data_IF_175362115899
#
_entry.id   IF_175362115899
#
_cell.length_a   1.000
_cell.length_b   1.000
_cell.length_c   1.000
_cell.angle_alpha   90.00
_cell.angle_beta   90.00
_cell.angle_gamma   90.00
#
_symmetry.space_group_name_H-M   'P 1'
#
loop_
_entity.id
_entity.type
_entity.pdbx_description
1 polymer ?
#
# COMPACT_ATOMS: atom_id res chain seq x y z
N UNK A 1 -4.70 30.36 -1.17
CA UNK A 1 -5.21 28.94 -0.94
C UNK A 1 -6.08 29.02 0.01
N UNK A 2 -6.95 28.58 -0.44
CA UNK A 2 -7.95 27.50 0.69
C UNK A 2 -6.91 26.22 1.30
N UNK A 3 -6.56 26.15 2.73
CA UNK A 3 -6.33 25.27 3.34
C UNK A 3 -6.79 24.10 2.77
N UNK A 4 -8.00 23.43 2.11
CA UNK A 4 -8.28 22.16 1.45
C UNK A 4 -7.50 22.21 0.41
N UNK A 5 -7.65 23.07 -0.85
CA UNK A 5 -6.95 23.01 -1.58
C UNK A 5 -5.35 22.90 -1.45
N UNK A 6 -4.51 23.33 -0.37
CA UNK A 6 -3.43 23.47 -0.17
C UNK A 6 -2.82 21.80 0.24
N UNK A 7 -3.67 21.20 1.00
CA UNK A 7 -3.55 20.21 1.56
C UNK A 7 -4.07 18.87 0.54
N UNK A 8 -4.55 18.98 -0.38
CA UNK A 8 -4.96 18.20 -1.49
C UNK A 8 -3.43 18.23 -2.32
N UNK A 9 -2.82 19.75 -2.73
CA UNK A 9 -2.04 19.47 -3.29
C UNK A 9 -0.90 18.95 -3.06
N UNK A 10 -0.86 19.08 -1.36
CA UNK A 10 0.88 18.56 -0.43
C UNK A 10 0.41 16.84 -0.73
N UNK A 11 -0.40 16.35 -0.86
CA UNK A 11 -0.88 14.91 -0.75
C UNK A 11 -0.67 14.81 -2.03
N UNK A 12 -1.12 15.50 -3.21
CA UNK A 12 -0.75 15.07 -4.47
C UNK A 12 0.44 15.03 -4.52
N UNK A 13 1.32 15.89 -4.77
CA UNK A 13 2.54 16.00 -4.74
C UNK A 13 3.34 15.14 -3.97
N UNK A 14 3.49 15.02 -2.95
CA UNK A 14 3.99 13.94 -2.39
C UNK A 14 3.55 12.29 -2.63
N UNK A 15 2.65 11.87 -3.47
CA UNK A 15 2.21 10.84 -4.25
C UNK A 15 2.39 11.24 -5.44
N UNK A 16 3.58 11.78 -6.05
CA UNK A 16 4.71 12.05 -7.03
C UNK A 16 5.54 10.96 -6.84
N UNK A 17 6.45 11.83 -5.91
CA UNK A 17 7.83 11.30 -5.26
C UNK A 17 7.14 9.73 -5.19
N UNK A 18 6.30 9.61 -4.28
CA UNK A 18 5.90 7.75 -4.12
C UNK A 18 5.96 7.31 -5.22
N UNK A 19 4.81 7.86 -6.48
CA UNK A 19 4.83 6.64 -7.56
C UNK A 19 6.64 6.22 -7.92
N UNK A 20 7.45 7.01 -8.22
CA UNK A 20 8.38 7.47 -9.04
C UNK A 20 9.68 6.60 -8.47
N UNK A 21 9.52 6.20 -7.34
CA UNK A 21 10.36 5.06 -6.48
C UNK A 21 9.94 4.00 -6.38
N UNK A 22 7.99 4.10 -5.55
CA UNK A 22 7.83 2.65 -4.98
C UNK A 22 7.26 2.10 -6.20
N UNK A 23 6.80 2.71 -6.82
CA UNK A 23 6.13 1.69 -7.99
C UNK A 23 7.04 1.07 -9.47
N UNK A 24 8.36 1.85 -9.62
CA UNK A 24 8.96 1.73 -10.29
C UNK A 24 10.31 1.00 -9.90
N UNK A 25 10.12 0.42 -8.50
CA UNK A 25 11.21 -0.07 -7.88
C UNK A 25 12.26 -1.28 -8.50
N UNK A 26 11.16 -2.55 -8.94
CA UNK A 26 11.90 -3.08 -9.96
C UNK A 26 11.68 -2.92 -11.18
N UNK A 27 11.13 -2.05 -11.67
CA UNK A 27 11.69 -1.60 -12.85
C UNK A 27 13.19 -1.03 -12.58
N UNK A 28 13.40 0.04 -12.00
CA UNK A 28 14.43 0.47 -11.91
C UNK A 28 15.95 -0.79 -11.06
N UNK A 29 15.50 -1.34 -10.86
CA UNK A 29 16.54 -2.80 -10.10
C UNK A 29 16.74 -3.54 -10.94
N UNK A 30 16.02 -4.02 -12.02
CA UNK A 30 16.10 -4.69 -13.36
C UNK A 30 17.12 -3.93 -14.57
N UNK A 31 16.78 -2.40 -14.77
CA UNK A 31 17.78 -2.25 -15.27
C UNK A 31 19.33 -1.96 -14.42
N UNK A 32 19.39 -2.05 -13.45
CA UNK A 32 20.44 -1.66 -12.75
C UNK A 32 20.98 -3.16 -12.66
N UNK A 33 20.59 -4.21 -13.38
CA UNK A 33 20.91 -5.92 -13.73
C UNK A 33 20.59 -6.47 -12.72
N UNK A 34 20.44 -6.13 -11.44
CA UNK A 34 19.39 -7.16 -10.53
C UNK A 34 19.17 -7.75 -10.77
N UNK A 35 18.55 -9.66 -9.90
CA UNK A 35 17.82 -10.69 -11.01
C UNK A 35 16.58 -10.21 -10.00
N UNK A 36 16.09 -11.47 -10.23
CA UNK A 36 14.10 -11.14 -9.45
C UNK A 36 14.58 -11.66 -8.29
N UNK A 37 15.14 -12.07 -7.76
CA UNK A 37 15.41 -13.07 -6.09
C UNK A 37 15.92 -11.58 -5.53
N UNK A 38 17.27 -10.71 -6.20
CA UNK A 38 17.46 -9.82 -5.58
C UNK A 38 16.36 -8.78 -5.46
N UNK A 39 15.95 -8.60 -6.43
CA UNK A 39 14.65 -7.58 -6.00
C UNK A 39 13.16 -7.52 -4.72
N UNK A 40 13.45 -9.16 -5.43
CA UNK A 40 12.81 -9.80 -3.93
C UNK A 40 12.97 -9.26 -2.54
N UNK A 41 14.23 -9.41 -2.27
CA UNK A 41 15.06 -9.10 -0.86
C UNK A 41 14.61 -7.72 -0.85
N UNK A 42 15.11 -6.91 -1.63
CA UNK A 42 14.90 -5.17 -1.53
C UNK A 42 13.36 -4.88 -1.50
N UNK A 43 12.66 -5.51 -2.38
CA UNK A 43 11.08 -4.79 -1.70
C UNK A 43 10.46 -5.48 -0.35
N UNK A 44 11.30 -6.59 -0.48
CA UNK A 44 10.81 -7.03 1.10
C UNK A 44 11.49 -6.47 1.94
N UNK A 45 12.45 -6.01 2.00
CA UNK A 45 12.83 -4.86 2.94
C UNK A 45 12.34 -3.18 3.24
N UNK A 46 11.42 -2.90 2.07
CA UNK A 46 10.80 -2.20 2.12
C UNK A 46 9.76 -2.04 2.69
N UNK A 47 8.94 -3.46 3.25
CA UNK A 47 7.50 -3.69 4.52
C UNK A 47 8.24 -3.93 5.53
N UNK A 48 9.41 -4.53 5.94
CA UNK A 48 10.13 -4.52 7.13
C UNK A 48 10.42 -3.33 7.72
N UNK A 49 10.97 -2.01 6.57
CA UNK A 49 11.12 -0.69 7.70
C UNK A 49 9.76 -0.22 7.88
N UNK A 50 8.50 -0.22 6.79
CA UNK A 50 7.17 -0.06 6.86
C UNK A 50 6.91 -0.51 8.42
N UNK A 51 6.92 -1.40 8.27
CA UNK A 51 6.70 -2.64 10.18
C UNK A 51 6.80 -1.95 11.49
N UNK A 52 8.47 -1.51 11.20
CA UNK A 52 9.38 -1.14 12.37
C UNK A 52 9.20 0.47 12.44
N UNK A 53 9.33 1.19 11.41
CA UNK A 53 9.35 2.52 11.53
C UNK A 53 8.13 3.38 11.56
N UNK A 54 7.19 2.53 11.12
CA UNK A 54 5.92 2.96 11.30
C UNK A 54 5.22 3.25 12.61
N UNK A 55 5.25 2.56 13.68
CA UNK A 55 5.12 2.43 14.96
C UNK A 55 5.79 3.72 15.90
N UNK A 56 7.30 3.87 14.97
CA UNK A 56 7.89 4.24 15.87
C UNK A 56 7.90 6.28 15.47
N UNK A 57 7.59 6.42 14.54
CA UNK A 57 6.67 7.71 14.23
C UNK A 57 5.20 8.33 14.63
N UNK A 58 4.65 7.14 14.53
CA UNK A 58 3.20 6.75 15.28
C UNK A 58 3.64 7.74 16.87
N UNK A 59 4.35 6.84 17.68
CA UNK A 59 4.80 6.77 19.08
C UNK A 59 5.57 8.63 19.65
N UNK A 60 6.38 9.19 18.18
CA UNK A 60 6.87 10.33 17.85
C UNK A 60 5.77 11.50 18.04
N UNK A 61 4.84 11.13 17.28
CA UNK A 61 3.95 12.28 17.09
C UNK A 61 2.78 12.00 18.34
N UNK A 62 2.52 11.06 19.02
CA UNK A 62 1.55 10.69 20.30
C UNK A 62 2.31 11.41 21.74
N UNK A 63 3.82 11.62 21.60
CA UNK A 63 4.99 11.96 22.25
C UNK A 63 4.72 13.87 22.08
N UNK A 64 4.23 14.58 21.32
CA UNK A 64 3.93 15.60 20.70
C UNK A 64 4.54 16.14 20.12
N UNK A 65 5.41 15.40 18.86
CA UNK A 65 6.14 15.94 17.92
C UNK A 65 4.66 15.96 16.61
N UNK A 66 4.58 17.49 16.26
CA UNK A 66 4.05 17.78 14.83
C UNK A 66 4.35 16.68 13.75
N UNK A 67 3.23 15.93 12.86
CA UNK A 67 3.41 15.37 12.00
C UNK A 67 3.96 16.28 10.74
N UNK A 68 3.83 17.32 11.07
CA UNK A 68 4.31 18.42 9.50
C UNK A 68 5.74 18.23 9.62
N UNK A 69 6.03 18.71 11.12
CA UNK A 69 7.71 19.11 11.39
C UNK A 69 7.98 16.93 11.02
N UNK A 70 7.62 16.08 11.44
CA UNK A 70 8.07 14.94 10.96
C UNK A 70 8.36 14.99 9.77
N UNK A 71 7.05 15.11 8.53
CA UNK A 71 7.05 14.97 7.52
C UNK A 71 8.19 16.29 6.64
N UNK A 72 8.27 17.03 6.94
CA UNK A 72 9.68 17.72 6.56
C UNK A 72 10.82 16.84 6.76
N UNK A 73 10.65 16.46 7.84
CA UNK A 73 12.44 15.70 8.45
C UNK A 73 12.77 14.58 7.24
N UNK A 74 11.21 13.81 7.47
CA UNK A 74 11.63 12.32 6.28
C UNK A 74 11.86 12.90 5.18
N UNK A 75 10.84 13.97 4.44
CA UNK A 75 10.73 14.40 3.20
C UNK A 75 12.79 14.96 2.56
N UNK A 76 13.05 15.36 3.42
CA UNK A 76 14.54 16.30 3.60
C UNK A 76 15.29 15.44 3.37
N UNK A 77 15.41 14.32 4.47
CA UNK A 77 15.82 12.95 4.69
C UNK A 77 16.23 12.18 3.06
N UNK A 78 15.06 11.76 2.30
CA UNK A 78 14.51 11.21 1.18
C UNK A 78 15.41 11.99 0.40
N UNK A 79 15.43 13.56 0.09
CA UNK A 79 16.35 14.55 -0.89
C UNK A 79 17.74 13.74 -0.76
N UNK A 80 18.07 14.28 0.24
CA UNK A 80 19.85 13.27 0.75
C UNK A 80 20.15 12.43 0.16
N UNK A 81 19.06 11.25 0.63
CA UNK A 81 19.58 9.87 0.39
C UNK A 81 19.39 9.92 -1.31
N UNK A 82 18.21 10.28 -2.07
CA UNK A 82 17.58 9.60 -3.54
C UNK A 82 19.09 10.02 -4.25
N UNK A 83 19.92 10.80 -4.46
CA UNK A 83 21.05 10.85 -5.23
C UNK A 83 22.00 9.87 -5.19
N UNK A 84 22.31 8.91 -3.88
CA UNK A 84 23.45 8.11 -3.93
C UNK A 84 23.02 6.79 -4.10
N UNK A 85 21.32 6.47 -4.09
CA UNK A 85 20.56 5.42 -4.89
C UNK A 85 21.26 4.80 -5.94
N UNK A 86 21.32 5.81 -7.10
CA UNK A 86 22.11 4.90 -8.44
C UNK A 86 23.59 4.67 -7.89
N UNK A 87 24.42 5.79 -7.36
CA UNK A 87 25.51 5.21 -6.95
C UNK A 87 25.70 4.00 -5.97
N UNK A 88 24.92 3.96 -5.32
CA UNK A 88 24.66 2.24 -4.48
C UNK A 88 24.36 1.20 -5.06
N UNK A 89 23.38 1.37 -6.58
CA UNK A 89 22.85 0.67 -7.10
C UNK A 89 23.71 -0.23 -8.06
N UNK A 90 24.76 0.99 -8.64
CA UNK A 90 25.86 0.75 -9.29
C UNK A 90 26.89 -0.21 -8.31
N UNK A 91 27.02 -0.12 -7.56
CA UNK A 91 28.59 -0.58 -6.56
C UNK A 91 27.84 -1.91 -5.72
N UNK A 92 26.66 -2.23 -6.05
CA UNK A 92 26.09 -3.78 -5.66
C UNK A 92 25.28 -3.75 -4.76
N UNK A 93 25.13 -5.44 -4.56
CA UNK A 93 23.73 -6.03 -4.04
C UNK A 93 23.95 -5.03 -2.27
N UNK A 94 24.64 -5.04 -1.66
CA UNK A 94 24.90 -4.71 0.01
C UNK A 94 24.43 -2.95 0.00
N UNK A 95 24.95 -2.43 -0.53
CA UNK A 95 25.10 -1.02 -0.57
C UNK A 95 23.42 -0.87 -1.14
N UNK A 96 22.88 -1.50 -2.47
CA UNK A 96 21.42 -1.28 -2.50
C UNK A 96 20.60 -1.33 -1.24
N UNK A 97 21.07 -2.93 -0.65
CA UNK A 97 20.03 -3.38 0.87
C UNK A 97 20.12 -1.91 1.37
N UNK A 98 21.60 -1.38 2.26
CA UNK A 98 21.20 -0.51 3.16
C UNK A 98 21.03 0.93 2.47
N UNK A 99 21.05 1.39 1.76
CA UNK A 99 20.42 2.44 1.11
C UNK A 99 19.01 2.72 1.29
N UNK A 100 18.53 1.34 -0.15
CA UNK A 100 17.10 1.49 -0.12
C UNK A 100 16.12 0.65 1.30
N UNK A 101 16.61 0.09 2.10
CA UNK A 101 16.33 0.20 3.30
C UNK A 101 16.27 2.11 4.01
N UNK A 102 16.92 2.69 4.22
CA UNK A 102 17.48 3.79 4.71
C UNK A 102 15.97 4.99 3.63
N UNK A 103 16.13 5.08 2.62
CA UNK A 103 15.33 5.67 1.53
C UNK A 103 13.56 5.08 2.22
N UNK A 104 13.67 4.06 2.52
CA UNK A 104 12.18 3.16 2.89
C UNK A 104 11.49 3.72 4.04
N UNK A 105 12.19 3.42 5.09
CA UNK A 105 12.70 4.09 6.42
C UNK A 105 12.13 5.65 6.58
N UNK A 106 12.37 6.64 5.48
CA UNK A 106 12.30 7.82 5.44
C UNK A 106 10.86 8.30 4.64
N UNK A 107 11.04 7.35 3.92
CA UNK A 107 10.25 8.38 2.37
C UNK A 107 8.59 7.19 2.38
N UNK A 108 9.00 5.84 2.22
CA UNK A 108 7.77 4.99 2.50
C UNK A 108 7.33 4.67 3.31
N UNK A 109 7.68 5.07 4.90
CA UNK A 109 7.22 5.84 5.54
C UNK A 109 6.68 6.72 6.47
N UNK A 110 6.78 8.03 5.21
CA UNK A 110 6.58 9.34 5.46
C UNK A 110 5.01 9.39 4.99
N UNK A 111 4.02 8.39 3.98
CA UNK A 111 2.72 7.88 3.65
C UNK A 111 1.92 8.15 4.62
N UNK A 112 2.55 7.32 5.90
CA UNK A 112 1.54 7.58 7.24
C UNK A 112 1.88 8.61 7.68
N UNK A 113 2.81 8.89 7.33
CA UNK A 113 2.36 10.45 8.64
C UNK A 113 1.49 11.67 8.15
N UNK A 114 1.76 11.63 6.53
CA UNK A 114 1.46 12.77 5.92
C UNK A 114 -0.66 11.87 5.71
N UNK A 115 -0.89 10.59 5.86
CA UNK A 115 -1.93 10.61 6.47
C UNK A 115 -2.43 10.74 7.84
N UNK A 116 -1.55 10.81 8.68
CA UNK A 116 -2.06 11.07 10.23
C UNK A 116 -2.11 12.71 10.22
N UNK A 117 -1.25 13.40 9.28
CA UNK A 117 -1.23 14.83 9.47
C UNK A 117 -2.83 15.22 8.70
N UNK A 118 -3.10 14.58 7.93
CA UNK A 118 -4.55 15.17 6.84
C UNK A 118 -5.67 14.66 8.59
N UNK A 119 -5.63 13.30 9.07
CA UNK A 119 -6.47 12.77 9.76
C UNK A 119 -6.58 13.94 11.47
N UNK A 120 -5.81 14.87 11.36
CA UNK A 120 -5.27 15.53 12.60
C UNK A 120 -5.89 16.89 12.33
N UNK A 121 -5.66 17.33 10.87
CA UNK A 121 -6.57 18.26 9.86
C UNK A 121 -8.05 18.39 10.30
N UNK A 122 -8.40 17.17 9.58
CA UNK A 122 -9.90 17.16 9.57
C UNK A 122 -10.69 17.35 11.25
N UNK A 123 -9.88 17.43 12.72
CA UNK A 123 -10.51 17.38 13.38
C UNK A 123 -10.00 18.79 14.37
N UNK A 124 -9.58 19.89 13.00
CA UNK A 124 -9.52 20.90 13.60
C UNK A 124 -10.28 21.98 12.12
N UNK A 125 -9.93 21.46 11.19
CA UNK A 125 -10.90 22.40 10.06
C UNK A 125 -11.55 21.31 9.36
N UNK A 126 -13.56 22.25 9.33
CA UNK A 126 -14.48 21.21 8.66
C UNK A 126 -14.56 21.46 7.25
N UNK A 127 -13.74 22.28 6.46
CA UNK A 127 -13.60 22.34 5.24
C UNK A 127 -12.27 20.78 4.55
N UNK A 128 -11.91 20.69 5.65
CA UNK A 128 -10.83 19.48 5.11
C UNK A 128 -11.34 18.11 5.60
N UNK A 129 -12.29 17.34 4.33
CA UNK A 129 -12.18 15.86 4.23
C UNK A 129 -11.26 15.29 3.96
N UNK A 130 -10.92 14.26 4.70
CA UNK A 130 -9.89 13.17 4.85
C UNK A 130 -10.42 12.08 2.92
N UNK A 131 -11.25 11.78 3.14
CA UNK A 131 -11.10 11.00 1.46
C UNK A 131 -11.36 12.48 -0.02
N UNK A 132 -11.50 13.08 0.50
CA UNK A 132 -11.21 14.14 -0.61
C UNK A 132 -9.90 14.23 -0.83
N UNK A 133 -9.15 14.60 0.06
CA UNK A 133 -7.47 15.17 0.36
C UNK A 133 -6.71 13.45 -0.50
N UNK A 134 -7.04 12.52 0.37
CA UNK A 134 -6.83 11.31 -0.28
C UNK A 134 -6.44 10.91 -1.43
N UNK A 135 -7.73 11.38 -2.16
CA UNK A 135 -8.13 10.91 -3.56
C UNK A 135 -7.07 12.16 -4.23
N UNK A 136 -6.51 12.59 -3.63
CA UNK A 136 -5.50 13.60 -4.27
C UNK A 136 -4.51 12.31 -4.84
N UNK A 137 -3.86 11.47 -3.45
CA UNK A 137 -2.71 10.66 -3.88
C UNK A 137 -2.60 9.53 -4.97
N UNK A 138 -4.32 9.33 -4.82
CA UNK A 138 -4.50 8.26 -6.05
C UNK A 138 -4.56 9.32 -7.46
N UNK A 139 -5.30 10.19 -7.55
CA UNK A 139 -5.10 10.65 -8.57
C UNK A 139 -3.27 10.95 -9.32
N UNK A 140 -2.89 12.12 -8.59
CA UNK A 140 -1.55 12.24 -8.43
C UNK A 140 -0.45 10.52 -8.96
N UNK A 141 -0.55 9.69 -8.00
CA UNK A 141 0.44 8.79 -8.46
C UNK A 141 -0.38 7.65 -9.63
N UNK A 142 -1.34 7.89 -10.03
CA UNK A 142 -2.02 7.15 -11.49
C UNK A 142 -1.44 8.21 -12.91
N UNK A 143 -1.81 9.45 -12.20
CA UNK A 143 -1.13 10.21 -13.68
C UNK A 143 0.32 10.42 -13.69
N UNK A 144 1.28 10.25 -12.92
CA UNK A 144 2.41 10.00 -12.53
C UNK A 144 3.47 9.06 -13.05
N UNK A 145 2.68 7.58 -12.62
CA UNK A 145 2.95 6.04 -13.23
C UNK A 145 2.93 6.39 -15.05
N UNK A 146 1.90 6.78 -15.24
CA UNK A 146 1.69 6.58 -16.84
C UNK A 146 2.66 7.38 -17.49
N UNK A 147 2.55 8.48 -17.23
CA UNK A 147 3.73 9.71 -17.37
C UNK A 147 5.05 9.34 -17.29
N UNK A 148 5.42 8.81 -15.95
CA UNK A 148 6.78 8.30 -15.53
C UNK A 148 6.47 6.93 -16.73
N UNK A 149 6.17 6.19 -17.02
CA UNK A 149 6.22 5.32 -17.85
C UNK A 149 6.55 5.62 -19.41
N UNK A 150 6.06 6.19 -20.16
CA UNK A 150 6.68 7.31 -21.31
C UNK A 150 8.01 8.02 -21.62
N UNK A 151 7.88 8.77 -20.56
CA UNK A 151 9.33 9.22 -19.98
C UNK A 151 10.55 8.76 -19.96
N UNK A 152 9.97 7.11 -19.05
CA UNK A 152 11.48 6.75 -18.75
C UNK A 152 12.43 6.11 -20.35
N UNK A 153 11.63 5.79 -21.37
CA UNK A 153 11.80 5.65 -22.37
C UNK A 153 13.26 6.70 -23.31
N UNK A 154 12.73 7.53 -23.04
CA UNK A 154 13.54 8.53 -23.99
C UNK A 154 14.43 9.31 -22.96
N UNK A 155 14.18 9.06 -21.33
CA UNK A 155 15.32 10.31 -20.87
C UNK A 155 16.03 9.00 -19.79
N UNK A 156 15.55 8.48 -20.00
CA UNK A 156 16.21 7.00 -19.22
C UNK A 156 15.70 6.57 -17.92
N UNK A 157 16.01 5.24 -16.94
CA UNK A 157 15.35 5.38 -15.62
C UNK A 157 16.02 6.63 -14.64
N UNK A 158 17.20 6.80 -14.56
CA UNK A 158 17.38 7.81 -13.56
C UNK A 158 17.03 9.31 -13.70
N UNK A 159 15.92 9.49 -14.16
CA UNK A 159 14.73 10.49 -14.79
C UNK A 159 13.59 10.18 -13.59
N UNK A 160 13.15 9.21 -13.31
CA UNK A 160 12.67 8.78 -12.26
C UNK A 160 13.11 9.50 -10.23
N UNK A 161 14.73 9.40 -10.25
CA UNK A 161 15.10 10.16 -9.19
C UNK A 161 15.45 11.70 -9.01
N UNK A 162 15.19 12.04 -10.20
CA UNK A 162 15.38 13.61 -10.35
C UNK A 162 14.17 14.25 -10.25
N UNK A 163 12.76 13.12 -10.44
CA UNK A 163 11.74 13.95 -10.46
C UNK A 163 11.50 13.10 -9.18
N UNK A 164 11.70 12.48 -8.41
CA UNK A 164 11.63 11.75 -7.04
C UNK A 164 11.92 13.05 -6.24
N UNK A 165 13.15 13.53 -6.28
CA UNK A 165 13.91 14.95 -5.70
C UNK A 165 13.08 15.97 -5.41
N UNK A 166 12.47 16.46 -6.92
CA UNK A 166 12.05 17.57 -7.49
C UNK A 166 10.24 17.80 -6.71
N UNK A 167 9.79 16.59 -6.81
CA UNK A 167 8.75 16.46 -6.13
C UNK A 167 8.33 16.49 -4.95
N UNK A 168 9.87 15.61 -3.91
CA UNK A 168 9.32 16.06 -2.05
C UNK A 168 10.24 17.44 -1.82
N UNK A 169 11.03 17.89 -3.10
CA UNK A 169 10.84 19.84 -2.35
C UNK A 169 10.01 19.92 -2.51
N UNK A 170 9.25 20.40 -3.61
CA UNK A 170 7.87 21.15 -3.84
C UNK A 170 6.94 20.62 -2.75
N UNK A 171 6.56 19.11 -2.10
CA UNK A 171 6.11 18.72 -0.90
C UNK A 171 6.53 19.55 0.14
N UNK A 172 7.64 19.41 0.27
CA UNK A 172 8.14 20.35 1.42
C UNK A 172 7.85 22.32 1.47
N UNK A 173 7.87 22.01 0.44
CA UNK A 173 7.68 23.93 0.27
C UNK A 173 6.51 23.84 0.56
N UNK A 174 5.35 23.17 0.29
CA UNK A 174 4.17 23.55 0.40
C UNK A 174 3.52 22.81 1.65
N UNK A 175 4.40 21.73 2.59
CA UNK A 175 4.36 21.51 4.18
C UNK A 175 4.65 22.70 4.88
N UNK A 176 5.91 23.41 4.67
CA UNK A 176 6.26 24.81 5.25
C UNK A 176 5.55 25.84 5.11
N UNK A 177 4.77 26.25 4.19
CA UNK A 177 3.59 27.13 4.17
C UNK A 177 2.29 26.36 4.88
N UNK A 178 1.82 25.33 4.65
CA UNK A 178 0.99 25.06 5.23
C UNK A 178 0.57 25.11 7.00
N UNK A 179 -0.78 25.00 7.52
CA UNK A 179 -0.40 24.92 9.37
C UNK A 179 -0.16 23.73 9.61
N UNK A 180 0.28 23.79 10.96
CA UNK A 180 0.78 23.07 12.08
C UNK A 180 -0.28 22.84 12.54
N UNK A 181 -0.67 21.01 12.94
CA UNK A 181 -1.92 21.02 13.54
C UNK A 181 -1.72 21.37 14.86
N UNK A 182 -0.83 21.04 15.69
CA UNK A 182 -0.45 21.21 16.84
C UNK A 182 -0.86 22.72 17.51
N UNK A 183 -0.99 23.31 16.76
CA UNK A 183 -1.20 24.79 16.48
C UNK A 183 -2.38 25.71 16.15
N UNK A 184 -3.44 24.25 16.19
CA UNK A 184 -5.17 24.65 15.48
C UNK A 184 -5.37 23.72 16.99
N UNK A 185 -6.72 25.04 17.42
CA UNK A 185 -8.06 23.97 18.18
C UNK A 185 -8.33 23.01 17.76
N UNK A 186 -9.01 22.19 18.34
CA UNK A 186 -9.84 21.19 17.63
C UNK A 186 -11.59 21.07 18.08
N UNK A 187 -11.69 20.91 16.85
CA UNK A 187 -13.59 21.66 16.47
C UNK A 187 -14.40 21.28 17.82
N UNK A 188 -14.28 19.54 17.99
CA UNK A 188 -14.90 18.93 18.60
C UNK A 188 -13.38 18.48 19.98
N UNK A 189 -14.24 18.10 20.89
CA UNK A 189 -12.94 17.15 22.03
C UNK A 189 -13.01 15.86 21.07
N UNK A 190 -11.96 15.35 21.24
CA UNK A 190 -11.18 14.25 20.18
C UNK A 190 -12.43 13.06 20.66
N UNK A 191 -13.26 12.32 19.91
CA UNK A 191 -14.02 11.44 20.36
C UNK A 191 -13.58 10.17 20.52
N UNK A 192 -12.49 9.98 20.00
CA UNK A 192 -11.25 8.61 20.64
C UNK A 192 -10.92 8.57 21.82
N UNK A 193 -10.64 10.28 22.26
CA UNK A 193 -9.96 10.43 23.77
C UNK A 193 -10.89 10.34 24.88
N UNK A 194 -10.64 9.35 25.33
CA UNK A 194 -11.62 9.13 26.52
C UNK A 194 -12.57 7.42 26.17
N UNK A 195 -12.17 6.87 24.97
CA UNK A 195 -12.52 5.38 24.96
C UNK A 195 -11.63 4.53 26.03
N UNK A 196 -12.90 3.91 26.51
CA UNK A 196 -11.89 2.78 27.75
C UNK A 196 -11.07 2.33 27.13
N UNK A 197 -9.71 2.64 27.05
CA UNK A 197 -8.46 1.52 26.78
C UNK A 197 -9.00 -0.05 27.95
N UNK A 198 -9.01 -1.20 27.42
CA UNK A 198 -9.02 -2.04 28.51
C UNK A 198 -7.74 -1.89 29.05
N UNK A 199 -7.91 -1.97 30.91
CA UNK A 199 -7.14 -1.92 31.66
C UNK A 199 -6.08 -3.32 31.54
N UNK A 200 -6.12 -4.27 30.48
CA UNK A 200 -4.93 -5.13 29.97
C UNK A 200 -3.94 -4.62 29.42
N UNK A 201 -3.32 -5.31 29.60
CA UNK A 201 -1.80 -5.21 29.08
C UNK A 201 -2.10 -5.37 27.52
N UNK A 202 -1.22 -4.90 26.55
CA UNK A 202 -1.26 -5.19 25.30
C UNK A 202 -1.35 -7.08 25.01
N UNK A 203 -0.02 -7.54 25.33
CA UNK A 203 -0.26 -9.00 25.09
C UNK A 203 -1.53 -9.77 25.65
N UNK A 204 -2.38 -8.98 26.81
CA UNK A 204 -3.16 -10.06 27.13
C UNK A 204 -4.22 -9.74 26.04
N UNK A 205 -4.72 -8.10 25.80
CA UNK A 205 -5.59 -8.32 24.39
C UNK A 205 -5.15 -8.84 23.15
N UNK A 206 -3.52 -9.27 23.29
CA UNK A 206 -3.63 -10.01 21.65
C UNK A 206 -3.96 -11.68 21.85
N UNK A 207 -3.64 -12.03 22.98
CA UNK A 207 -4.15 -13.15 23.56
C UNK A 207 -6.54 -13.37 23.64
N UNK A 208 -6.38 -12.60 24.09
CA UNK A 208 -7.88 -12.38 23.65
C UNK A 208 -8.49 -12.59 22.44
N UNK A 209 -8.00 -11.70 21.56
CA UNK A 209 -7.84 -11.57 20.06
C UNK A 209 -7.68 -12.60 19.30
N UNK A 210 -6.58 -13.18 19.72
CA UNK A 210 -6.38 -14.80 18.91
C UNK A 210 -6.85 -16.11 19.64
N UNK A 211 -7.59 -15.78 20.71
CA UNK A 211 -8.71 -16.72 21.17
C UNK A 211 -9.97 -16.87 20.04
N UNK A 212 -10.30 -15.67 19.56
CA UNK A 212 -11.38 -15.90 18.29
C UNK A 212 -10.92 -16.10 17.26
N UNK A 213 -11.49 -17.66 16.86
CA UNK A 213 -11.56 -18.52 15.79
C UNK A 213 -11.34 -17.28 14.40
N UNK A 214 -12.91 -17.30 14.78
CA UNK A 214 -13.05 -15.70 12.82
C UNK A 214 -12.05 -15.02 12.98
N UNK A 215 -11.38 -14.13 13.73
CA UNK A 215 -9.93 -13.82 13.86
C UNK A 215 -9.21 -14.42 12.92
N UNK A 216 -8.63 -15.23 13.92
CA UNK A 216 -7.22 -16.25 12.92
C UNK A 216 -7.57 -16.57 12.00
N UNK A 217 -8.16 -17.14 11.51
CA UNK A 217 -8.96 -17.70 10.30
C UNK A 217 -9.00 -16.41 9.08
N UNK A 218 -9.05 -15.25 9.69
CA UNK A 218 -9.18 -13.93 8.42
C UNK A 218 -7.55 -13.35 8.71
N UNK A 219 -6.90 -13.42 9.56
CA UNK A 219 -5.67 -13.30 9.73
C UNK A 219 -4.52 -14.25 8.58
N UNK A 220 -5.05 -15.50 8.75
CA UNK A 220 -4.47 -16.62 7.56
C UNK A 220 -4.80 -16.28 6.42
N UNK A 221 -6.22 -15.70 6.16
CA UNK A 221 -6.36 -15.58 4.74
C UNK A 221 -6.13 -14.53 3.86
N UNK A 222 -6.34 -13.23 5.24
CA UNK A 222 -5.41 -12.10 4.57
C UNK A 222 -4.27 -12.02 4.52
N UNK A 223 -3.65 -12.58 5.04
CA UNK A 223 -1.69 -12.79 4.84
C UNK A 223 -1.68 -13.76 3.24
N UNK A 224 -2.47 -14.62 3.00
CA UNK A 224 -2.17 -15.30 1.88
C UNK A 224 -2.79 -14.23 0.77
N UNK A 225 -4.00 -13.63 1.14
CA UNK A 225 -4.32 -12.41 0.13
C UNK A 225 -2.94 -11.55 -0.23
N UNK A 226 -2.41 -11.16 0.91
CA UNK A 226 -1.31 -9.96 0.23
C UNK A 226 -0.58 -10.87 -0.03
N UNK A 227 -0.05 -11.89 0.37
CA UNK A 227 1.17 -12.67 -0.43
C UNK A 227 1.20 -12.72 -1.75
N UNK A 228 -0.08 -13.36 -2.47
CA UNK A 228 -0.21 -13.54 -3.64
C UNK A 228 -0.43 -12.30 -4.54
N UNK A 229 -1.21 -11.19 -3.93
CA UNK A 229 -1.40 -9.80 -4.67
C UNK A 229 0.06 -9.00 -4.33
N UNK A 230 1.01 -8.89 -3.50
CA UNK A 230 2.09 -8.43 -4.09
C UNK A 230 3.67 -9.11 -4.65
N UNK A 231 3.43 -10.82 -4.12
CA UNK A 231 4.27 -11.17 -5.02
C UNK A 231 3.80 -10.71 -6.99
N UNK A 232 2.66 -10.88 -7.26
CA UNK A 232 2.02 -10.32 -8.66
C UNK A 232 2.42 -9.12 -8.92
N UNK A 233 1.68 -8.61 -7.95
CA UNK A 233 2.20 -6.74 -8.36
C UNK A 233 3.29 -6.32 -8.23
N UNK A 234 4.17 -6.88 -7.11
CA UNK A 234 5.70 -6.57 -7.09
C UNK A 234 6.99 -6.61 -8.21
N UNK A 235 5.78 -7.83 -8.86
CA UNK A 235 6.82 -8.39 -9.92
C UNK A 235 6.00 -8.04 -11.71
N UNK A 236 5.08 -6.86 -11.56
CA UNK A 236 4.19 -6.87 -12.58
C UNK A 236 4.99 -6.26 -13.80
N UNK A 237 5.62 -5.60 -13.71
CA UNK A 237 7.02 -5.74 -14.65
C UNK A 237 7.99 -6.46 -15.41
N UNK A 238 8.37 -7.33 -14.89
CA UNK A 238 8.76 -9.00 -15.12
C UNK A 238 7.77 -9.37 -16.06
N UNK A 239 6.48 -9.01 -15.57
CA UNK A 239 5.39 -10.22 -16.44
C UNK A 239 5.09 -9.66 -17.39
N UNK A 240 5.10 -8.17 -17.62
CA UNK A 240 5.40 -7.42 -18.91
C UNK A 240 6.10 -7.33 -19.48
N UNK A 241 7.02 -7.72 -19.60
CA UNK A 241 8.71 -7.68 -20.12
C UNK A 241 8.32 -8.77 -20.77
N UNK A 242 8.51 -10.15 -20.18
CA UNK A 242 8.04 -11.59 -20.42
C UNK A 242 6.50 -11.52 -21.87
N UNK A 243 5.63 -10.82 -22.17
CA UNK A 243 4.96 -10.64 -23.04
C UNK A 243 5.37 -9.29 -23.97
N UNK A 244 6.55 -8.87 -23.80
CA UNK A 244 7.03 -8.11 -25.05
C UNK A 244 6.90 -6.40 -24.60
N UNK A 245 6.27 -6.32 -23.26
CA UNK A 245 5.76 -4.54 -23.03
C UNK A 245 7.07 -3.80 -22.39
N UNK A 246 7.18 -2.68 -22.15
CA UNK A 246 8.04 -1.92 -21.72
C UNK A 246 7.85 -0.90 -20.16
N UNK A 247 7.74 -0.31 -20.10
CA UNK A 247 8.08 0.22 -18.81
C UNK A 247 7.03 1.76 -19.05
N UNK A 248 6.49 2.08 -19.93
CA UNK A 248 5.60 2.65 -20.24
C UNK A 248 4.07 2.07 -20.70
N UNK A 249 4.20 0.60 -20.87
CA UNK A 249 3.09 -0.25 -20.96
C UNK A 249 2.90 -0.28 -19.11
N UNK A 250 3.78 -0.68 -18.76
CA UNK A 250 3.89 -1.37 -16.84
C UNK A 250 2.80 0.25 -16.60
N UNK A 251 3.20 1.31 -16.73
CA UNK A 251 2.76 2.89 -15.93
C UNK A 251 0.98 2.98 -16.43
N UNK A 252 0.71 2.41 -18.03
CA UNK A 252 -0.66 2.24 -18.32
C UNK A 252 -1.49 1.30 -17.44
N UNK A 253 -0.90 0.24 -17.26
CA UNK A 253 -1.29 -1.00 -16.32
C UNK A 253 -1.46 -0.37 -14.76
N UNK A 254 -0.52 0.52 -14.12
CA UNK A 254 -0.81 1.31 -12.68
C UNK A 254 -1.87 2.26 -13.41
N UNK A 255 -2.13 3.15 -14.16
CA UNK A 255 -2.84 3.70 -13.96
C UNK A 255 -4.65 3.61 -14.39
N UNK A 256 -4.60 2.65 -14.91
CA UNK A 256 -5.85 1.45 -14.94
C UNK A 256 -6.11 1.01 -14.09
N UNK A 257 -5.50 0.21 -12.76
CA UNK A 257 -5.93 -0.44 -11.88
C UNK A 257 -5.99 0.86 -10.86
N UNK A 258 -5.75 1.68 -10.65
CA UNK A 258 -5.83 3.30 -9.74
C UNK A 258 -7.57 3.87 -10.35
N UNK A 259 -7.70 4.13 -11.54
CA UNK A 259 -8.91 4.50 -12.08
C UNK A 259 -9.82 3.52 -11.83
N UNK A 260 -9.40 2.17 -11.97
CA UNK A 260 -10.89 0.93 -11.55
C UNK A 260 -11.33 1.27 -9.79
N UNK A 261 -10.27 1.23 -9.42
CA UNK A 261 -10.08 1.14 -7.42
C UNK A 261 -11.03 2.33 -7.37
N UNK A 262 -10.85 3.43 -8.02
CA UNK A 262 -11.67 4.31 -7.15
C UNK A 262 -13.24 4.33 -7.47
N UNK A 263 -13.14 3.94 -9.17
CA UNK A 263 -14.80 3.73 -9.52
C UNK A 263 -15.69 2.53 -8.20
N UNK A 264 -14.56 1.02 -8.07
CA UNK A 264 -15.60 0.21 -7.56
C UNK A 264 -15.01 0.53 -6.01
N UNK A 265 -14.60 0.92 -4.99
CA UNK A 265 -14.82 1.27 -3.70
C UNK A 265 -15.72 2.06 -3.63
N UNK A 266 -16.48 2.83 -4.41
CA UNK A 266 -17.76 3.33 -4.38
C UNK A 266 -19.08 2.46 -4.62
N UNK A 267 -18.74 1.55 -5.54
CA UNK A 267 -19.68 0.57 -5.81
C UNK A 267 -19.96 -0.59 -4.76
N UNK A 268 -18.71 -0.85 -4.56
CA UNK A 268 -18.62 -1.65 -2.74
C UNK A 268 -19.61 -1.41 -2.02
N UNK A 269 -19.18 0.20 -1.10
CA UNK A 269 -19.84 0.59 -0.30
C UNK A 269 -21.29 1.09 -0.81
N UNK A 270 -21.83 1.07 -1.94
CA UNK A 270 -23.23 1.41 -2.47
C UNK A 270 -23.87 -0.29 -2.42
N UNK A 271 -23.19 -1.56 -2.17
CA UNK A 271 -23.56 -2.88 -2.45
C UNK A 271 -23.91 -2.96 -1.15
N UNK A 272 -23.04 -2.85 0.11
CA UNK A 272 -23.06 -3.01 1.50
C UNK A 272 -24.40 -1.99 1.87
N UNK A 273 -24.79 -0.92 1.43
CA UNK A 273 -25.76 -0.44 2.10
C UNK A 273 -27.09 -0.68 1.07
N UNK A 274 -27.05 -1.34 0.40
CA UNK A 274 -28.18 -2.73 -0.04
C UNK A 274 -28.40 -3.43 0.15
N UNK A 275 -27.45 -3.84 1.27
CA UNK A 275 -27.71 -5.48 2.66
C UNK A 275 -26.86 -6.27 1.73
N UNK A 276 -25.75 -6.01 0.86
CA UNK A 276 -25.08 -6.94 1.29
C UNK A 276 -24.14 -7.80 2.18
N UNK A 277 -23.84 -9.24 2.48
CA UNK A 277 -23.26 -9.50 3.46
C UNK A 277 -21.44 -9.11 3.22
N UNK A 278 -20.67 -8.77 4.58
CA UNK A 278 -19.71 -8.40 4.46
C UNK A 278 -18.59 -9.41 4.04
N UNK A 279 -18.70 -10.82 4.52
CA UNK A 279 -18.17 -12.24 3.24
C UNK A 279 -18.10 -12.36 2.38
N UNK A 280 -18.95 -11.79 1.68
CA UNK A 280 -19.54 -11.61 -0.24
C UNK A 280 -18.23 -10.85 -0.50
N UNK A 281 -18.06 -9.61 0.07
CA UNK A 281 -16.15 -8.73 -0.30
C UNK A 281 -15.35 -9.37 -0.03
N UNK A 282 -14.84 -10.35 0.67
CA UNK A 282 -13.34 -10.96 0.84
C UNK A 282 -13.72 -12.29 -0.59
N UNK A 283 -14.96 -12.68 -0.48
CA UNK A 283 -14.76 -13.37 -1.51
C UNK A 283 -14.68 -13.07 -2.80
N UNK A 284 -15.52 -11.81 -3.41
CA UNK A 284 -15.49 -11.01 -4.34
C UNK A 284 -13.84 -10.57 -4.31
N UNK A 285 -13.08 -10.45 -3.36
CA UNK A 285 -11.73 -9.73 -3.61
C UNK A 285 -10.98 -11.36 -3.69
N UNK A 286 -10.71 -12.39 -3.52
CA UNK A 286 -9.86 -13.31 -3.67
C UNK A 286 -10.36 -14.11 -4.83
N UNK A 287 -11.67 -14.07 -5.43
CA UNK A 287 -12.25 -14.49 -6.61
C UNK A 287 -11.60 -13.84 -8.18
N UNK A 288 -11.75 -12.26 -7.80
CA UNK A 288 -10.92 -11.20 -8.80
C UNK A 288 -10.06 -11.26 -9.00
N UNK A 289 -9.16 -11.08 -7.94
CA UNK A 289 -7.64 -11.28 -8.07
C UNK A 289 -6.93 -12.89 -8.68
N UNK A 290 -7.62 -13.87 -8.04
CA UNK A 290 -7.06 -14.73 -8.02
C UNK A 290 -7.48 -15.56 -9.44
N UNK A 291 -8.72 -15.25 -10.34
CA UNK A 291 -8.57 -14.94 -11.81
C UNK A 291 -7.74 -14.49 -12.37
N UNK A 292 -7.43 -12.76 -12.34
CA UNK A 292 -6.95 -12.13 -12.88
C UNK A 292 -5.47 -12.76 -12.92
N UNK A 293 -4.83 -13.58 -11.67
CA UNK A 293 -3.52 -13.80 -11.46
C UNK A 293 -3.31 -15.12 -12.50
N UNK A 294 -4.69 -16.35 -12.62
CA UNK A 294 -4.28 -17.06 -13.54
C UNK A 294 -4.23 -16.71 -14.79
N UNK A 295 -5.15 -15.45 -15.21
CA UNK A 295 -5.11 -14.87 -16.41
C UNK A 295 -3.35 -14.81 -16.84
N UNK A 296 -2.95 -13.73 -16.26
CA UNK A 296 -2.00 -13.29 -16.27
C UNK A 296 -0.79 -14.55 -16.49
N UNK A 297 -1.27 -15.93 -16.28
CA UNK A 297 0.12 -16.68 -16.67
C UNK A 297 -0.70 -17.17 -17.89
N UNK A 298 -1.79 -17.11 -18.51
CA UNK A 298 -2.34 -18.08 -19.75
C UNK A 298 -1.88 -16.87 -20.61
N UNK A 299 -2.79 -15.64 -20.38
CA UNK A 299 -2.67 -14.43 -21.44
C UNK A 299 -1.17 -14.11 -22.21
N UNK A 300 -1.16 -14.08 -23.64
CA UNK A 300 -0.01 -13.59 -24.11
C UNK A 300 -0.11 -12.41 -24.88
N UNK A 301 -1.02 -11.36 -24.41
CA UNK A 301 -1.57 -10.43 -25.39
C UNK A 301 -1.68 -9.06 -24.68
N UNK A 302 -0.68 -7.98 -24.80
CA UNK A 302 -0.82 -6.91 -23.95
C UNK A 302 -2.71 -6.21 -23.43
N UNK A 303 -2.78 -6.81 -24.45
CA UNK A 303 -4.33 -6.23 -24.28
C UNK A 303 -5.24 -6.69 -23.13
N UNK A 304 -4.89 -8.29 -23.56
CA UNK A 304 -5.80 -9.08 -22.82
C UNK A 304 -5.25 -8.74 -20.80
N UNK A 305 -3.81 -8.20 -20.91
CA UNK A 305 -2.90 -7.89 -19.57
C UNK A 305 -3.58 -6.70 -19.27
N UNK A 306 -4.01 -5.72 -19.95
CA UNK A 306 -4.53 -4.75 -19.54
C UNK A 306 -5.79 -4.71 -18.83
N UNK A 307 -6.53 -5.53 -19.62
CA UNK A 307 -8.20 -5.98 -19.58
C UNK A 307 -8.13 -6.69 -17.67
N UNK A 308 -6.96 -7.62 -17.60
CA UNK A 308 -7.15 -7.90 -16.15
C UNK A 308 -6.82 -6.99 -15.27
N UNK A 309 -6.45 -5.62 -15.37
CA UNK A 309 -6.32 -5.04 -14.38
C UNK A 309 -7.77 -4.69 -13.75
N UNK A 310 -8.95 -4.32 -14.37
CA UNK A 310 -10.34 -4.20 -13.84
C UNK A 310 -10.45 -5.44 -12.79
N UNK A 311 -10.05 -6.58 -12.81
CA UNK A 311 -10.37 -7.72 -11.67
C UNK A 311 -8.85 -7.36 -10.61
N UNK A 312 -7.91 -6.72 -10.90
CA UNK A 312 -7.55 -5.73 -9.85
C UNK A 312 -8.05 -4.79 -9.31
N UNK A 313 -8.40 -4.10 -9.48
CA UNK A 313 -9.40 -3.24 -9.32
C UNK A 313 -10.68 -3.70 -8.41
N UNK A 314 -11.21 -4.56 -8.74
CA UNK A 314 -12.46 -5.36 -8.11
C UNK A 314 -12.30 -5.95 -6.70
N UNK A 315 -10.61 -6.80 -6.85
CA UNK A 315 -10.10 -7.53 -5.75
C UNK A 315 -9.61 -6.15 -4.39
N UNK A 316 -9.03 -5.45 -4.85
CA UNK A 316 -8.28 -4.31 -4.05
C UNK A 316 -9.26 -3.77 -3.36
N UNK A 317 -10.39 -3.01 -4.01
CA UNK A 317 -11.48 -2.36 -3.78
C UNK A 317 -12.25 -3.02 -2.26
N UNK A 318 -12.68 -4.36 -2.94
CA UNK A 318 -13.44 -5.24 -2.15
C UNK A 318 -13.03 -5.61 -0.92
N UNK A 319 -11.43 -5.58 -1.07
CA UNK A 319 -10.68 -6.13 0.15
C UNK A 319 -10.22 -5.02 1.47
N UNK A 320 -10.24 -4.02 0.27
CA UNK A 320 -9.94 -2.94 1.80
C UNK A 320 -11.36 -2.42 2.61
N UNK A 321 -12.53 -2.44 2.10
CA UNK A 321 -13.40 -2.58 2.49
C UNK A 321 -13.72 -3.32 3.63
N UNK A 322 -13.44 -4.73 3.12
CA UNK A 322 -14.16 -5.45 3.97
C UNK A 322 -12.92 -5.87 5.33
N UNK A 323 -11.68 -5.64 5.01
CA UNK A 323 -10.61 -5.49 5.73
C UNK A 323 -11.39 -4.86 7.29
N UNK A 324 -11.53 -3.49 7.65
CA UNK A 324 -12.00 -3.17 8.37
C UNK A 324 -13.06 -3.22 9.12
N UNK A 325 -13.97 -3.23 8.57
CA UNK A 325 -15.84 -3.50 8.72
C UNK A 325 -15.86 -4.54 9.15
N UNK A 326 -14.82 -6.01 8.63
CA UNK A 326 -15.05 -7.35 9.19
C UNK A 326 -14.78 -7.70 10.36
N UNK A 327 -13.33 -6.98 10.19
CA UNK A 327 -12.36 -7.08 11.78
C UNK A 327 -13.44 -6.53 13.22
N UNK A 328 -13.68 -5.28 12.79
CA UNK A 328 -14.44 -4.40 13.41
C UNK A 328 -16.05 -5.52 14.15
N UNK A 329 -16.33 -5.97 13.02
CA UNK A 329 -17.38 -6.76 13.43
C UNK A 329 -17.24 -8.17 14.64
N UNK A 330 -16.24 -8.32 14.89
CA UNK A 330 -15.75 -9.98 15.40
C UNK A 330 -15.74 -9.35 16.76
N UNK A 331 -15.03 -8.03 17.27
CA UNK A 331 -14.73 -7.15 18.75
C UNK A 331 -15.97 -6.57 19.15
N UNK A 332 -15.60 -6.62 20.57
CA UNK A 332 -16.70 -5.45 20.92
C UNK A 332 -15.70 -4.30 21.26
N UNK A 333 -16.37 -3.00 20.58
CA UNK A 333 -15.93 -1.77 20.15
C UNK A 333 -15.07 -1.29 20.88
N UNK A 334 -14.40 -1.57 22.30
CA UNK A 334 -12.90 -1.09 22.79
C UNK A 334 -11.82 -1.83 22.12
N UNK A 335 -12.54 -2.94 21.85
CA UNK A 335 -11.14 -3.72 20.97
C UNK A 335 -10.85 -4.10 19.70
N UNK A 336 -12.06 -3.36 19.08
CA UNK A 336 -12.00 -3.05 17.87
C UNK A 336 -10.90 -2.65 16.81
N UNK A 337 -10.11 -1.48 17.00
CA UNK A 337 -9.11 -0.40 17.06
C UNK A 337 -8.12 -1.41 16.89
N UNK A 338 -7.50 -2.06 18.23
CA UNK A 338 -6.71 -2.80 18.41
C UNK A 338 -6.44 -4.08 17.62
N UNK A 339 -7.85 -4.23 17.38
CA UNK A 339 -7.80 -5.61 16.50
C UNK A 339 -7.19 -5.41 14.87
N UNK A 340 -8.06 -3.79 14.60
CA UNK A 340 -7.94 -4.08 12.96
C UNK A 340 -6.27 -3.72 13.17
N UNK A 341 -5.91 -2.86 13.79
CA UNK A 341 -4.05 -2.50 13.78
C UNK A 341 -3.56 -4.09 14.00
N UNK A 342 -3.46 -5.01 14.42
CA UNK A 342 -2.83 -6.44 14.12
C UNK A 342 -3.06 -7.19 13.05
N UNK A 343 -4.53 -7.20 12.72
CA UNK A 343 -5.17 -7.17 11.02
C UNK A 343 -4.08 -7.03 9.86
N UNK A 344 -3.91 -5.24 10.38
CA UNK A 344 -3.06 -4.80 9.19
C UNK A 344 -1.63 -5.19 9.34
N UNK A 345 -0.99 -5.25 10.61
CA UNK A 345 0.17 -5.63 10.84
C UNK A 345 0.29 -6.78 10.05
N UNK A 346 -0.40 -8.06 10.60
CA UNK A 346 -0.33 -9.38 10.12
C UNK A 346 -0.84 -9.55 8.85
N UNK A 347 -1.65 -9.01 8.53
CA UNK A 347 -1.89 -9.32 6.69
C UNK A 347 -1.35 -8.72 5.93
N UNK A 348 -0.98 -7.39 5.78
CA UNK A 348 -0.28 -6.57 5.22
C UNK A 348 0.96 -6.74 5.38
N UNK A 349 1.35 -6.22 6.46
CA UNK A 349 2.70 -6.61 6.62
C UNK A 349 3.83 -7.71 6.76
N UNK A 350 3.11 -9.07 7.39
CA UNK A 350 4.04 -10.39 6.93
C UNK A 350 3.42 -10.65 5.37
N UNK A 351 2.20 -10.66 5.23
CA UNK A 351 1.72 -11.15 3.92
C UNK A 351 2.97 -10.37 2.71
N UNK A 352 3.03 -9.38 2.45
CA UNK A 352 3.95 -8.29 1.58
C UNK A 352 5.24 -8.73 2.00
N UNK A 353 5.59 -8.76 3.13
CA UNK A 353 7.23 -9.44 3.20
C UNK A 353 7.65 -10.66 2.35
N UNK A 354 6.65 -11.59 2.68
CA UNK A 354 6.71 -12.73 2.65
C UNK A 354 6.33 -13.12 0.78
N UNK A 355 5.63 -12.16 0.44
CA UNK A 355 4.87 -12.13 -0.92
C UNK A 355 5.86 -11.38 -1.67
N UNK A 356 6.42 -10.56 -1.54
CA UNK A 356 7.83 -9.86 -2.39
C UNK A 356 9.16 -11.11 -2.27
N UNK A 357 9.75 -11.38 -0.95
CA UNK A 357 10.61 -12.75 -0.98
C UNK A 357 10.42 -13.48 -1.70
N UNK A 358 9.47 -14.29 -1.19
CA UNK A 358 8.97 -16.08 -2.10
C UNK A 358 8.78 -15.33 -3.67
N UNK A 359 7.97 -14.42 -3.82
CA UNK A 359 7.75 -14.02 -5.06
C UNK A 359 8.56 -13.73 -6.20
N UNK A 360 10.09 -13.25 -5.72
CA UNK A 360 11.69 -12.91 -6.61
C UNK A 360 11.78 -14.73 -6.69
N UNK A 361 11.62 -15.66 -5.58
CA UNK A 361 12.72 -16.95 -5.70
C UNK A 361 11.38 -17.92 -6.76
N UNK A 362 10.12 -17.64 -6.64
CA UNK A 362 9.63 -18.26 -7.29
C UNK A 362 9.70 -18.38 -8.67
N UNK A 363 9.79 -16.60 -8.94
CA UNK A 363 9.89 -16.02 -10.80
C UNK A 363 10.71 -16.92 -11.19
N UNK A 364 12.18 -16.58 -10.10
CA UNK A 364 13.37 -17.19 -10.43
C UNK A 364 13.67 -18.20 -11.30
N UNK A 365 12.67 -19.43 -10.08
CA UNK A 365 12.77 -21.03 -10.15
C UNK A 365 11.46 -21.40 -11.48
N UNK A 366 10.72 -20.71 -11.67
CA UNK A 366 9.77 -21.43 -12.55
C UNK A 366 8.78 -21.17 -13.43
N UNK A 367 9.13 -19.65 -13.96
CA UNK A 367 9.01 -18.61 -14.79
C UNK A 367 7.64 -18.06 -14.77
N UNK A 368 7.21 -17.38 -15.36
CA UNK A 368 6.12 -16.49 -15.35
C UNK A 368 4.76 -17.05 -14.94
N UNK A 369 4.45 -18.13 -16.40
CA UNK A 369 3.34 -19.12 -16.26
C UNK A 369 3.10 -19.88 -14.93
N UNK A 370 3.96 -20.89 -14.64
CA UNK A 370 3.77 -21.43 -13.22
C UNK A 370 3.73 -20.81 -11.99
N UNK A 371 4.58 -19.30 -12.13
CA UNK A 371 4.60 -18.49 -11.20
C UNK A 371 3.34 -18.38 -11.20
N UNK A 372 2.37 -17.96 -11.87
CA UNK A 372 1.32 -16.93 -11.81
C UNK A 372 -0.10 -17.77 -11.57
N UNK A 373 -0.03 -19.13 -11.68
CA UNK A 373 -0.75 -20.58 -11.26
C UNK A 373 -0.86 -20.90 -10.10
N UNK A 374 0.77 -20.60 -9.30
CA UNK A 374 1.24 -21.11 -7.79
C UNK A 374 0.57 -19.78 -7.22
N UNK A 375 0.45 -18.15 -7.24
CA UNK A 375 0.37 -17.58 -6.84
C UNK A 375 -1.61 -17.18 -6.84
N UNK A 376 -2.01 -17.69 -7.99
CA UNK A 376 -3.47 -17.37 -8.22
C UNK A 376 -4.02 -18.83 -7.48
N UNK A 377 -3.79 -20.05 -7.00
CA UNK A 377 -4.01 -21.61 -6.63
C UNK A 377 -3.39 -20.91 -5.24
N UNK A 378 -2.78 -20.59 -4.44
CA UNK A 378 -2.59 -19.22 -3.49
C UNK A 378 -4.10 -18.36 -3.00
N UNK A 379 -4.39 -18.08 -4.06
CA UNK A 379 -5.38 -17.10 -3.92
C UNK A 379 -7.03 -17.81 -3.24
N UNK A 380 -6.93 -18.73 -4.36
CA UNK A 380 -8.05 -19.90 -4.37
C UNK A 380 -8.47 -20.47 -3.08
N UNK A 381 -6.94 -20.54 -2.41
CA UNK A 381 -6.80 -21.61 -1.27
C UNK A 381 -7.22 -20.71 -0.07
N UNK A 382 -6.68 -19.41 -0.15
CA UNK A 382 -7.16 -18.37 0.79
C UNK A 382 -9.09 -18.11 0.67
N UNK A 383 -9.60 -18.01 -0.01
CA UNK A 383 -10.78 -18.63 -0.28
C UNK A 383 -11.19 -19.81 0.50
N UNK A 384 -11.33 -20.93 -0.33
CA UNK A 384 -11.80 -21.99 0.18
C UNK A 384 -11.28 -22.56 2.00
N UNK A 385 -10.33 -21.94 2.22
CA UNK A 385 -9.95 -21.57 3.54
C UNK A 385 -11.15 -20.79 4.79
N UNK A 386 -11.09 -19.53 4.25
CA UNK A 386 -12.32 -18.64 4.44
C UNK A 386 -13.77 -19.45 4.59
N UNK A 387 -13.79 -19.82 3.50
CA UNK A 387 -15.53 -20.32 3.61
C UNK A 387 -15.35 -21.68 4.28
N UNK A 388 -14.60 -22.26 4.85
CA UNK A 388 -14.65 -23.31 5.74
C UNK A 388 -14.49 -22.76 6.94
N UNK A 389 -14.28 -21.80 7.07
CA UNK A 389 -14.52 -20.82 8.53
C UNK A 389 -15.74 -20.74 9.14
N UNK A 390 -16.70 -20.45 7.80
CA UNK A 390 -18.19 -20.44 7.97
C UNK A 390 -18.49 -18.78 8.28
N UNK A 391 -17.58 -17.89 7.51
CA UNK A 391 -17.52 -16.67 7.71
C UNK A 391 -19.18 -15.96 8.50
N UNK A 392 -20.11 -16.33 7.51
CA UNK A 392 -21.42 -15.65 7.18
C UNK A 392 -21.84 -15.99 8.95
N UNK A 393 -22.09 -17.31 9.66
CA UNK A 393 -22.35 -17.01 10.99
C UNK A 393 -21.57 -16.40 12.22
N UNK A 394 -20.28 -15.56 11.61
CA UNK A 394 -19.85 -15.06 12.37
C UNK A 394 -19.61 -14.04 12.54
N UNK A 395 -20.13 -13.02 11.62
CA UNK A 395 -20.84 -11.84 11.26
C UNK A 395 -21.81 -11.78 11.09
N UNK A 396 -22.52 -11.31 12.36
CA UNK A 396 -24.16 -10.66 12.51
C UNK A 396 -24.33 -9.11 12.73
#
# INVERSE_FOLDING_TARGET
MSRRHHMFLLEGVYFISFCTLYAYTVTILLEYGYTEVQCGYITMLQYVMMTIAGPVYGRMIDRGLSPKKLFIILAAGGIIVTPLLPVCFAKGFSLTMISFGIISALDFCGATVIDTWINQMTLRDETIDYGMIRSAGSIFYATTAIVSGYLIVPLGINFLFWLHMGSLAVAILLAVTFADPNKLPLLEPDRFAGEDTPDETFMQSIKTMMANRPFVIFLICGTMYYFATRAVNGFMQVIINYIGGDASTYGVSVFLYCVGEFLLMRLASRLLRRGMKLPVLFITATAGLGLRILLLGVLKTMTGVMLTQILLSVGFASYLRFNIDYVASLFPRQYAGRAILISVAVTQGLGSIIGNLAGGYLLASVGVPTYCFICGGAMFLSMAIFLMGKPFSAAK
#
